data_IF_358329509381
#
_entry.id   IF_358329509381
#
_cell.length_a   1.000
_cell.length_b   1.000
_cell.length_c   1.000
_cell.angle_alpha   90.00
_cell.angle_beta   90.00
_cell.angle_gamma   90.00
#
_symmetry.space_group_name_H-M   'P 1'
#
loop_
_entity.id
_entity.type
_entity.pdbx_description
1 polymer ?
#
# COMPACT_ATOMS: atom_id res chain seq x y z
N UNK A 1 26.22 -38.54 42.37
CA UNK A 1 26.62 -39.09 40.55
C UNK A 1 25.95 -39.83 40.36
N UNK A 2 24.58 -38.49 39.73
CA UNK A 2 23.84 -38.83 39.08
C UNK A 2 23.13 -37.40 38.12
N UNK A 3 23.49 -37.35 36.71
CA UNK A 3 23.84 -36.42 35.84
C UNK A 3 22.29 -35.95 35.76
N UNK A 4 22.49 -34.02 35.24
CA UNK A 4 21.42 -33.53 34.79
C UNK A 4 21.76 -33.59 33.63
N UNK A 5 21.08 -34.52 32.91
CA UNK A 5 21.08 -34.82 31.06
C UNK A 5 19.88 -33.26 30.81
N UNK A 6 20.43 -31.78 30.44
CA UNK A 6 19.80 -30.88 29.93
C UNK A 6 20.40 -31.65 28.30
N UNK A 7 19.52 -30.81 27.29
CA UNK A 7 19.62 -30.04 25.68
C UNK A 7 19.51 -30.98 24.53
N UNK A 8 18.87 -30.35 23.65
CA UNK A 8 18.67 -31.02 22.36
C UNK A 8 17.05 -31.92 22.41
N UNK A 9 15.75 -30.96 22.43
CA UNK A 9 15.07 -30.80 21.25
C UNK A 9 14.64 -29.63 20.71
N UNK A 10 15.67 -29.89 19.33
CA UNK A 10 15.34 -28.91 18.44
C UNK A 10 14.34 -27.64 18.78
N UNK A 11 15.46 -26.30 18.96
CA UNK A 11 14.49 -24.69 19.23
C UNK A 11 14.75 -24.62 17.24
N UNK A 12 13.51 -25.07 16.87
CA UNK A 12 12.98 -24.87 14.70
C UNK A 12 11.97 -24.22 15.00
N UNK A 13 11.17 -23.87 16.04
CA UNK A 13 10.07 -23.41 15.93
C UNK A 13 9.95 -21.90 16.80
N UNK A 14 11.10 -21.61 17.36
CA UNK A 14 11.43 -20.51 18.42
C UNK A 14 11.10 -19.26 17.70
N UNK A 15 9.31 -18.71 17.71
CA UNK A 15 8.70 -17.63 16.71
C UNK A 15 9.31 -16.03 18.05
N UNK A 16 9.57 -15.01 17.37
CA UNK A 16 9.84 -14.01 18.29
C UNK A 16 8.71 -13.32 19.10
N UNK A 17 9.39 -12.74 20.17
CA UNK A 17 8.22 -12.13 21.18
C UNK A 17 7.41 -10.99 20.38
N UNK A 18 7.69 -10.29 19.31
CA UNK A 18 7.34 -9.63 18.31
C UNK A 18 6.23 -9.88 17.74
N UNK A 19 6.61 -11.33 16.76
CA UNK A 19 5.41 -11.92 16.07
C UNK A 19 4.11 -12.66 17.06
N UNK A 20 4.85 -13.00 18.16
CA UNK A 20 4.10 -13.56 19.32
C UNK A 20 3.05 -12.81 19.55
N UNK A 21 3.53 -11.37 20.08
CA UNK A 21 2.23 -10.40 20.54
C UNK A 21 1.37 -9.63 19.24
N UNK A 22 1.83 -10.34 18.23
CA UNK A 22 1.14 -9.20 16.43
C UNK A 22 0.12 -10.35 16.75
N UNK A 23 0.32 -11.80 16.54
CA UNK A 23 -0.14 -12.80 16.20
C UNK A 23 -1.38 -12.92 17.53
N UNK A 24 -1.15 -13.26 18.70
CA UNK A 24 -1.65 -13.73 19.53
C UNK A 24 -3.12 -12.43 20.59
N UNK A 25 -2.02 -11.36 20.25
CA UNK A 25 -2.45 -10.07 21.01
C UNK A 25 -3.57 -9.24 20.46
N UNK A 26 -2.48 -8.91 19.28
CA UNK A 26 -3.28 -7.83 17.98
C UNK A 26 -4.13 -8.71 17.16
N UNK A 27 -3.92 -9.77 16.85
CA UNK A 27 -4.32 -10.43 15.87
C UNK A 27 -5.86 -10.80 16.35
N UNK A 28 -5.22 -11.66 17.12
CA UNK A 28 -5.94 -13.05 18.07
C UNK A 28 -6.55 -14.19 17.05
N UNK A 29 -5.43 -14.19 16.13
CA UNK A 29 -5.74 -14.97 15.19
C UNK A 29 -6.23 -16.60 15.17
N UNK A 30 -7.24 -16.69 14.62
CA UNK A 30 -7.80 -18.47 15.14
C UNK A 30 -6.75 -19.57 14.40
N UNK A 31 -6.09 -19.47 13.40
CA UNK A 31 -4.73 -20.13 12.85
C UNK A 31 -5.77 -21.23 12.10
N UNK A 32 -6.63 -20.16 11.53
CA UNK A 32 -7.35 -21.29 10.50
C UNK A 32 -8.38 -20.61 9.48
N UNK A 33 -8.82 -20.89 8.41
CA UNK A 33 -10.45 -20.32 7.78
C UNK A 33 -11.87 -20.83 8.87
N UNK A 34 -12.12 -20.17 9.76
CA UNK A 34 -13.35 -20.72 10.70
C UNK A 34 -13.90 -19.57 10.62
N UNK A 35 -15.37 -19.88 10.47
CA UNK A 35 -16.40 -18.80 10.88
C UNK A 35 -16.14 -17.64 12.11
N UNK A 36 -15.98 -16.44 11.69
CA UNK A 36 -15.67 -15.32 12.20
C UNK A 36 -16.69 -15.39 13.71
N UNK A 37 -16.07 -15.63 14.79
CA UNK A 37 -16.76 -16.24 16.13
C UNK A 37 -16.35 -15.10 16.85
N UNK A 38 -15.71 -14.15 17.04
CA UNK A 38 -15.50 -13.29 17.78
C UNK A 38 -14.78 -12.28 17.72
N UNK A 39 -15.64 -10.76 17.45
CA UNK A 39 -15.36 -9.08 17.42
C UNK A 39 -14.43 -8.83 18.53
N UNK A 40 -13.14 -8.54 17.85
CA UNK A 40 -12.43 -7.74 18.84
C UNK A 40 -12.82 -6.69 19.27
N UNK A 41 -13.30 -5.94 20.27
CA UNK A 41 -13.57 -4.70 20.18
C UNK A 41 -12.88 -3.44 20.41
N UNK A 42 -11.15 -3.45 20.60
CA UNK A 42 -10.25 -2.71 20.44
C UNK A 42 -10.19 -2.57 19.13
N UNK A 43 -10.17 -3.52 18.53
CA UNK A 43 -9.70 -3.27 16.60
C UNK A 43 -11.30 -2.64 16.50
N UNK A 44 -12.33 -2.94 16.95
CA UNK A 44 -13.82 -2.00 16.37
C UNK A 44 -13.56 -1.04 16.68
N UNK A 45 -12.99 0.04 18.00
CA UNK A 45 -12.79 1.50 18.28
C UNK A 45 -11.51 1.61 17.28
N UNK A 46 -10.36 0.75 17.45
CA UNK A 46 -9.63 1.67 16.22
C UNK A 46 -10.24 1.89 14.85
N UNK A 47 -11.02 1.31 14.60
CA UNK A 47 -11.67 1.32 12.85
C UNK A 47 -12.27 2.33 12.89
N UNK A 48 -13.33 2.14 14.25
CA UNK A 48 -14.27 3.48 14.49
C UNK A 48 -12.97 4.43 14.04
N UNK A 49 -12.38 5.31 14.89
CA UNK A 49 -11.25 5.83 15.11
C UNK A 49 -10.85 6.57 14.01
N UNK A 50 -10.59 5.29 13.22
CA UNK A 50 -9.82 5.75 11.36
C UNK A 50 -11.55 6.23 10.46
N UNK A 51 -12.12 5.67 10.78
CA UNK A 51 -13.40 5.94 9.82
C UNK A 51 -14.02 7.94 10.36
N UNK A 52 -13.83 7.86 11.95
CA UNK A 52 -14.43 9.27 12.05
C UNK A 52 -13.44 10.59 11.61
N UNK A 53 -11.66 10.07 11.84
CA UNK A 53 -10.96 10.31 10.94
C UNK A 53 -11.25 10.79 9.89
N UNK A 54 -11.29 10.06 8.93
CA UNK A 54 -11.95 10.12 7.46
C UNK A 54 -13.28 11.25 7.29
N UNK A 55 -14.67 10.53 8.20
CA UNK A 55 -15.13 11.30 7.93
C UNK A 55 -15.24 12.98 8.13
N UNK A 56 -14.55 12.96 9.12
CA UNK A 56 -14.47 14.81 9.50
C UNK A 56 -13.47 15.45 8.42
N UNK A 57 -12.68 14.56 7.76
CA UNK A 57 -11.44 15.47 6.63
C UNK A 57 -12.30 15.62 5.62
N UNK A 58 -13.54 14.66 5.14
CA UNK A 58 -14.25 15.01 3.95
C UNK A 58 -15.56 15.62 4.26
N UNK A 59 -15.89 16.43 5.41
CA UNK A 59 -17.18 17.01 5.40
C UNK A 59 -17.45 18.21 4.50
N UNK A 60 -15.85 19.08 4.17
CA UNK A 60 -16.06 20.38 3.49
C UNK A 60 -15.50 19.77 2.45
N UNK A 61 -15.15 18.69 2.12
CA UNK A 61 -14.59 18.19 0.97
C UNK A 61 -13.33 18.58 0.52
N UNK A 62 -12.56 18.79 -0.76
CA UNK A 62 -11.30 19.03 -1.35
C UNK A 62 -10.89 19.91 -0.64
N UNK A 63 -11.82 20.96 -0.07
CA UNK A 63 -11.00 22.80 0.87
C UNK A 63 -10.52 21.61 2.07
N UNK A 64 -11.27 20.84 2.84
CA UNK A 64 -10.84 20.46 4.05
C UNK A 64 -9.57 19.05 3.32
N UNK A 65 -9.81 18.55 2.57
CA UNK A 65 -8.88 17.31 2.08
C UNK A 65 -7.48 18.17 2.13
N UNK A 66 -7.13 18.96 1.24
CA UNK A 66 -5.86 19.79 1.25
C UNK A 66 -5.42 20.06 2.24
N UNK A 67 -6.43 20.65 3.30
CA UNK A 67 -5.60 20.89 4.94
C UNK A 67 -5.07 19.65 5.32
N UNK A 68 -5.90 18.62 5.42
CA UNK A 68 -5.27 17.88 5.90
C UNK A 68 -4.44 16.65 5.33
N UNK A 69 -3.92 16.93 4.09
CA UNK A 69 -3.19 16.96 3.33
C UNK A 69 -1.62 17.42 3.76
N UNK A 70 -1.48 18.91 4.25
CA UNK A 70 -0.47 19.09 4.48
C UNK A 70 -0.08 18.26 5.75
N UNK A 71 -0.31 17.47 6.70
CA UNK A 71 -0.01 17.32 7.88
C UNK A 71 0.11 15.57 7.28
N UNK A 72 -0.87 14.80 6.77
CA UNK A 72 -0.65 13.23 5.98
C UNK A 72 0.64 13.10 5.41
N UNK A 73 0.83 14.57 4.39
CA UNK A 73 2.06 14.22 3.42
C UNK A 73 3.47 14.47 4.12
N UNK A 74 3.11 15.50 4.86
CA UNK A 74 4.52 15.94 5.13
C UNK A 74 5.37 15.46 6.48
N UNK A 75 4.66 15.06 7.63
CA UNK A 75 4.90 14.68 8.84
C UNK A 75 5.57 13.42 7.98
N UNK A 76 5.29 12.18 7.28
CA UNK A 76 5.97 11.10 6.87
C UNK A 76 7.21 11.18 6.69
N UNK A 77 7.36 12.46 5.89
CA UNK A 77 8.79 13.07 5.66
C UNK A 77 9.83 12.95 6.59
N UNK A 78 9.59 13.67 7.73
CA UNK A 78 10.10 14.13 8.91
C UNK A 78 10.29 12.62 9.47
N UNK A 79 9.70 12.17 9.70
CA UNK A 79 9.76 10.78 10.33
C UNK A 79 10.74 9.96 9.19
N UNK A 80 10.60 9.59 7.87
CA UNK A 80 11.49 8.54 7.55
C UNK A 80 12.83 9.36 7.51
N UNK A 81 13.00 11.18 7.65
CA UNK A 81 14.45 11.28 7.27
C UNK A 81 15.21 11.02 8.86
N UNK A 82 14.60 11.12 9.68
CA UNK A 82 14.93 11.38 11.16
C UNK A 82 15.25 9.67 10.94
N UNK A 83 14.22 8.50 11.19
CA UNK A 83 14.46 7.10 11.39
C UNK A 83 16.06 7.13 10.29
N UNK A 84 15.89 7.37 9.09
CA UNK A 84 17.38 7.44 7.99
C UNK A 84 18.67 7.67 8.81
N UNK A 85 18.89 8.65 9.18
CA UNK A 85 19.11 9.44 10.07
C UNK A 85 20.18 8.39 11.50
N UNK A 86 18.96 7.94 12.39
CA UNK A 86 19.24 6.99 13.60
C UNK A 86 19.41 5.70 12.71
N UNK A 87 19.07 5.13 12.06
CA UNK A 87 19.70 3.88 11.40
C UNK A 87 20.61 4.16 10.89
N UNK A 88 21.10 5.01 10.39
CA UNK A 88 23.00 5.53 9.91
C UNK A 88 23.85 5.43 10.59
N UNK A 89 23.66 5.52 11.68
CA UNK A 89 23.93 5.90 13.12
C UNK A 89 24.66 4.37 13.86
N UNK A 90 23.69 3.61 13.39
CA UNK A 90 24.07 2.30 14.17
C UNK A 90 25.14 1.16 13.27
N UNK A 91 25.87 0.20 14.27
CA UNK A 91 26.36 -0.86 13.20
C UNK A 91 25.53 -1.24 12.27
N UNK A 92 26.01 -1.97 11.21
CA UNK A 92 25.33 -2.71 9.91
C UNK A 92 24.35 -2.63 9.26
N UNK A 93 24.12 -0.82 9.51
CA UNK A 93 23.31 -0.14 8.81
C UNK A 93 23.92 -0.28 7.08
N UNK A 94 24.96 -0.09 6.60
CA UNK A 94 25.49 0.36 5.12
C UNK A 94 25.37 -1.18 4.85
N UNK A 95 25.62 -2.44 5.36
CA UNK A 95 25.04 -3.82 5.04
C UNK A 95 23.58 -3.83 4.12
N UNK A 96 23.02 -3.28 5.56
CA UNK A 96 22.09 -3.16 4.97
C UNK A 96 21.39 -2.89 3.63
N UNK A 97 22.21 -1.05 3.27
CA UNK A 97 21.68 -0.66 1.90
C UNK A 97 22.39 -1.23 0.72
N UNK A 98 23.80 -2.00 1.62
CA UNK A 98 24.37 -2.41 0.22
C UNK A 98 23.32 -3.67 -0.47
N UNK A 99 22.97 -4.18 0.32
CA UNK A 99 21.45 -5.53 -0.04
C UNK A 99 20.79 -4.59 -0.94
N UNK A 100 20.29 -3.70 -0.41
CA UNK A 100 19.31 -2.71 -1.29
C UNK A 100 19.74 -2.50 -2.28
N UNK A 101 21.03 -1.92 -3.02
CA UNK A 101 21.52 -1.27 -4.24
C UNK A 101 22.38 -2.27 -4.80
N UNK A 102 22.44 -3.25 -4.35
CA UNK A 102 23.75 -4.04 -5.29
C UNK A 102 22.54 -5.20 -6.48
N UNK A 103 23.12 -4.38 -7.25
CA UNK A 103 22.11 -5.66 -8.46
C UNK A 103 21.95 -6.72 -9.01
N UNK A 104 20.84 -7.67 -8.59
CA UNK A 104 21.12 -9.38 -9.09
C UNK A 104 20.56 -9.01 -10.95
N UNK A 105 21.46 -8.87 -11.66
CA UNK A 105 21.53 -8.49 -13.03
C UNK A 105 20.84 -9.79 -13.79
N UNK A 106 20.83 -11.12 -13.11
CA UNK A 106 20.40 -12.28 -13.80
C UNK A 106 18.99 -12.20 -13.56
N UNK A 107 18.32 -11.29 -12.19
CA UNK A 107 17.37 -11.25 -11.81
C UNK A 107 15.90 -10.14 -12.89
N UNK A 108 16.85 -9.80 -13.84
CA UNK A 108 16.10 -9.11 -15.13
C UNK A 108 16.01 -9.93 -16.30
N UNK A 109 16.12 -10.97 -16.26
CA UNK A 109 15.42 -12.49 -17.58
C UNK A 109 14.37 -12.75 -16.59
N UNK A 110 14.18 -12.82 -15.59
CA UNK A 110 12.98 -13.25 -15.02
C UNK A 110 11.87 -12.25 -14.99
N UNK A 111 10.95 -12.89 -15.93
CA UNK A 111 9.56 -12.30 -16.26
C UNK A 111 8.49 -11.83 -15.10
N UNK A 112 8.85 -12.49 -14.08
CA UNK A 112 8.15 -12.29 -12.73
C UNK A 112 8.88 -10.90 -11.97
N UNK A 113 9.89 -10.57 -12.35
CA UNK A 113 10.40 -9.58 -11.83
C UNK A 113 10.05 -7.91 -12.77
N UNK A 114 9.49 -8.08 -13.66
CA UNK A 114 9.04 -7.10 -14.75
C UNK A 114 7.65 -7.13 -14.57
N UNK A 115 6.66 -8.17 -13.97
CA UNK A 115 5.19 -8.02 -13.42
C UNK A 115 5.03 -7.60 -12.71
N UNK A 116 6.00 -7.93 -11.33
CA UNK A 116 6.07 -7.50 -10.04
C UNK A 116 6.39 -6.00 -10.15
N UNK A 117 7.59 -5.42 -10.87
CA UNK A 117 7.42 -3.56 -11.06
C UNK A 117 6.40 -2.83 -11.87
N UNK A 118 5.93 -3.62 -12.60
CA UNK A 118 4.29 -3.12 -13.41
C UNK A 118 3.30 -3.06 -12.12
N UNK A 119 3.12 -4.52 -11.57
CA UNK A 119 2.45 -3.99 -10.56
C UNK A 119 2.50 -3.50 -9.18
N UNK A 120 3.54 -2.92 -8.74
CA UNK A 120 4.16 -1.73 -7.49
C UNK A 120 3.85 -0.80 -8.61
N UNK A 121 3.98 -0.21 -9.62
CA UNK A 121 3.76 0.94 -10.04
C UNK A 121 2.54 1.07 -10.20
N UNK A 122 1.47 0.82 -10.33
CA UNK A 122 0.45 0.80 -11.17
C UNK A 122 -0.56 1.18 -9.07
N UNK A 123 -0.10 0.28 -8.49
CA UNK A 123 -0.76 0.23 -6.89
C UNK A 123 -0.01 1.76 -6.19
N UNK A 124 1.37 2.18 -6.52
CA UNK A 124 1.69 2.78 -5.83
C UNK A 124 1.23 4.55 -6.38
N UNK A 125 1.02 4.69 -7.78
CA UNK A 125 0.47 5.23 -7.98
C UNK A 125 -1.28 5.31 -8.08
N UNK A 126 -1.81 4.70 -7.81
CA UNK A 126 -3.22 4.53 -7.40
C UNK A 126 -4.15 4.52 -8.61
N UNK A 127 -3.42 3.93 -9.83
CA UNK A 127 -4.14 4.19 -11.37
C UNK A 127 -5.45 3.08 -11.58
N UNK A 128 -6.23 3.47 -12.30
CA UNK A 128 -7.77 2.65 -11.85
C UNK A 128 -8.46 2.48 -10.86
N UNK A 129 -8.50 3.63 -9.76
CA UNK A 129 -8.75 3.49 -8.64
C UNK A 129 -10.24 4.66 -8.96
N UNK A 130 -9.34 5.82 -9.65
CA UNK A 130 -10.48 6.92 -9.88
C UNK A 130 -10.67 7.77 -8.71
N UNK A 131 -9.31 7.88 -7.89
CA UNK A 131 -8.88 9.03 -6.76
C UNK A 131 -8.22 10.27 -7.87
N UNK A 132 -6.95 10.09 -9.12
CA UNK A 132 -6.34 10.72 -9.91
C UNK A 132 -7.64 11.53 -10.35
N UNK A 133 -8.61 10.84 -10.97
CA UNK A 133 -9.48 11.15 -11.89
C UNK A 133 -10.91 12.63 -11.08
N UNK A 134 -10.78 11.72 -9.47
CA UNK A 134 -11.98 12.87 -9.16
C UNK A 134 -10.66 14.47 -8.60
N UNK A 135 -9.71 14.06 -8.07
CA UNK A 135 -9.02 14.96 -7.91
C UNK A 135 -8.50 15.98 -8.94
N UNK A 136 -8.73 15.21 -10.03
CA UNK A 136 -8.32 16.30 -11.54
C UNK A 136 -9.60 16.97 -11.88
N UNK A 137 -10.93 16.20 -11.27
CA UNK A 137 -12.11 16.93 -11.76
C UNK A 137 -12.56 18.42 -11.04
N UNK A 138 -11.66 18.74 -10.18
CA UNK A 138 -11.44 20.15 -9.09
C UNK A 138 -10.12 20.84 -9.74
N UNK A 139 -9.22 20.63 -10.63
CA UNK A 139 -8.64 21.57 -11.32
C UNK A 139 -9.35 22.58 -12.45
N UNK A 140 -8.34 23.69 -12.62
CA UNK A 140 -9.01 24.63 -14.00
C UNK A 140 -9.05 23.98 -15.06
N UNK A 141 -9.72 24.34 -15.73
CA UNK A 141 -9.72 23.90 -17.09
C UNK A 141 -8.89 23.78 -17.80
N UNK A 142 -7.70 24.40 -17.51
CA UNK A 142 -6.53 25.18 -18.32
C UNK A 142 -4.89 24.62 -17.46
N UNK A 143 -5.83 23.89 -16.35
CA UNK A 143 -4.28 23.57 -15.60
C UNK A 143 -3.55 22.78 -16.06
N UNK A 144 -1.95 23.03 -15.76
CA UNK A 144 -1.10 22.13 -16.32
C UNK A 144 -0.48 20.59 -16.40
N UNK A 145 -1.65 19.83 -16.03
CA UNK A 145 -2.05 18.84 -15.64
C UNK A 145 -0.65 17.82 -16.04
N UNK A 146 -0.02 17.77 -17.11
CA UNK A 146 0.95 17.14 -17.16
C UNK A 146 2.37 17.38 -16.08
N UNK A 147 2.56 18.73 -15.90
CA UNK A 147 3.67 18.94 -14.83
C UNK A 147 3.32 18.24 -13.51
N UNK A 148 2.17 18.25 -12.85
CA UNK A 148 1.71 17.73 -11.98
C UNK A 148 1.76 16.53 -12.02
N UNK A 149 1.37 15.49 -12.29
CA UNK A 149 1.22 14.16 -13.09
C UNK A 149 2.98 13.49 -13.09
N UNK A 150 4.00 14.38 -13.71
CA UNK A 150 5.25 14.08 -13.71
C UNK A 150 5.78 14.03 -12.51
N UNK A 151 5.34 15.50 -11.56
CA UNK A 151 5.94 15.51 -10.30
C UNK A 151 5.35 14.67 -9.13
N UNK A 152 4.51 14.45 -9.28
CA UNK A 152 3.67 13.43 -8.79
C UNK A 152 4.11 12.03 -8.97
N UNK A 153 4.56 11.53 -10.02
CA UNK A 153 5.15 10.22 -10.38
C UNK A 153 7.03 9.91 -9.70
N UNK A 154 7.52 11.04 -10.08
CA UNK A 154 8.25 11.15 -9.29
C UNK A 154 8.69 11.17 -7.78
N UNK A 155 8.11 12.20 -6.99
CA UNK A 155 7.94 11.93 -5.76
C UNK A 155 7.64 10.51 -5.52
N UNK A 156 6.39 9.65 -5.66
CA UNK A 156 6.43 8.56 -5.45
C UNK A 156 7.67 7.64 -5.64
N UNK A 157 8.12 7.52 -6.67
CA UNK A 157 9.92 6.87 -6.58
C UNK A 157 10.42 7.09 -5.80
N UNK A 158 11.03 8.65 -5.36
CA UNK A 158 11.90 8.67 -4.22
C UNK A 158 11.47 8.88 -2.63
N UNK A 159 10.12 8.78 -2.75
CA UNK A 159 9.50 8.34 -1.41
C UNK A 159 9.95 6.86 -1.48
N UNK A 160 9.36 5.84 -2.02
CA UNK A 160 9.61 4.36 -2.16
C UNK A 160 10.84 4.20 -2.30
N UNK A 161 11.81 5.09 -2.48
CA UNK A 161 13.75 4.60 -2.54
C UNK A 161 14.08 4.87 -1.06
N UNK A 162 13.55 6.30 -0.42
CA UNK A 162 14.01 7.03 0.77
C UNK A 162 13.52 5.52 2.20
N UNK A 163 12.38 5.05 1.57
CA UNK A 163 11.54 4.06 2.41
C UNK A 163 12.63 3.20 2.73
N UNK A 164 12.50 2.56 1.49
CA UNK A 164 13.58 1.64 0.89
C UNK A 164 14.95 1.75 1.83
N UNK A 165 15.32 2.79 1.45
CA UNK A 165 16.56 3.18 2.36
C UNK A 165 16.64 3.09 3.67
N UNK A 166 14.87 3.20 4.42
CA UNK A 166 15.12 3.43 6.11
C UNK A 166 15.03 2.24 6.55
N UNK A 167 14.33 1.35 5.78
CA UNK A 167 13.86 -0.19 5.83
C UNK A 167 14.88 -1.29 5.84
N UNK A 168 15.73 -1.05 4.96
CA UNK A 168 17.03 -1.83 4.68
C UNK A 168 18.42 -1.61 5.89
N UNK A 169 18.44 0.19 5.81
CA UNK A 169 19.47 0.34 7.04
C UNK A 169 18.81 -0.16 8.36
N UNK A 170 17.61 0.18 8.32
CA UNK A 170 17.36 -0.87 10.04
C UNK A 170 17.16 -2.24 10.31
N UNK A 171 16.99 -2.47 9.03
CA UNK A 171 17.39 -4.12 9.12
C UNK A 171 18.51 -4.44 9.15
N UNK A 172 19.70 -3.66 8.37
CA UNK A 172 21.16 -4.51 8.86
C UNK A 172 21.62 -4.13 9.75
N UNK A 173 20.99 -3.44 10.61
CA UNK A 173 21.50 -3.02 11.78
C UNK A 173 20.91 -4.14 13.09
N UNK A 174 19.58 -4.42 12.36
CA UNK A 174 19.35 -5.63 13.39
C UNK A 174 19.93 -6.86 13.11
N UNK A 175 20.16 -6.85 11.39
CA UNK A 175 21.35 -8.18 11.34
C UNK A 175 22.20 -8.37 12.12
N UNK A 176 22.91 -6.69 12.26
CA UNK A 176 24.02 -6.74 12.80
C UNK A 176 24.03 -7.13 14.62
N UNK A 177 23.27 -7.03 15.08
CA UNK A 177 23.04 -6.97 16.39
C UNK A 177 22.54 -8.77 16.79
N UNK A 178 21.79 -9.09 15.80
CA UNK A 178 21.70 -10.47 15.65
C UNK A 178 22.69 -11.88 15.27
N UNK A 179 23.96 -10.66 15.09
CA UNK A 179 24.98 -11.86 14.80
C UNK A 179 24.87 -12.35 13.10
N UNK A 180 24.20 -12.24 12.41
CA UNK A 180 23.60 -11.90 10.98
C UNK A 180 23.90 -11.23 10.06
N UNK A 181 24.60 -11.52 9.13
CA UNK A 181 24.83 -10.53 7.65
C UNK A 181 23.83 -10.64 6.92
N UNK A 182 22.85 -11.96 6.81
CA UNK A 182 21.60 -12.59 5.82
C UNK A 182 20.31 -11.20 6.52
N UNK A 183 20.29 -10.51 5.38
CA UNK A 183 18.97 -9.40 6.11
C UNK A 183 17.77 -10.70 5.64
N UNK A 184 17.74 -11.66 5.04
CA UNK A 184 16.29 -12.41 4.82
C UNK A 184 16.27 -12.96 5.86
N UNK A 185 16.74 -13.45 7.07
CA UNK A 185 16.98 -13.75 8.41
C UNK A 185 16.22 -13.33 9.32
N UNK A 186 16.07 -12.24 9.36
CA UNK A 186 15.67 -10.90 10.21
C UNK A 186 14.15 -10.60 9.69
N UNK A 187 13.53 -10.98 8.64
CA UNK A 187 12.41 -11.00 8.06
C UNK A 187 11.34 -11.79 8.89
N UNK A 188 10.41 -11.73 9.82
CA UNK A 188 9.72 -12.43 10.53
C UNK A 188 8.09 -11.89 9.94
N UNK A 189 7.37 -12.90 10.70
CA UNK A 189 5.77 -12.67 10.15
C UNK A 189 5.11 -12.48 8.95
N UNK A 190 5.60 -13.21 7.91
CA UNK A 190 4.84 -14.08 6.55
C UNK A 190 5.16 -12.43 6.05
N UNK A 191 4.68 -12.74 4.93
CA UNK A 191 4.67 -11.59 3.90
C UNK A 191 3.33 -10.41 3.97
N UNK A 192 3.51 -9.21 3.58
CA UNK A 192 2.63 -8.45 3.90
C UNK A 192 2.39 -7.37 4.88
N UNK A 193 2.21 -8.32 6.18
CA UNK A 193 2.09 -7.49 7.74
C UNK A 193 3.39 -7.43 8.72
N UNK A 194 4.31 -8.84 8.44
CA UNK A 194 5.24 -9.25 9.14
C UNK A 194 6.57 -8.06 8.87
N UNK A 195 6.60 -7.03 7.92
CA UNK A 195 7.62 -6.44 8.07
C UNK A 195 7.41 -5.24 9.13
N UNK A 196 6.06 -4.68 8.53
CA UNK A 196 5.81 -3.27 9.62
C UNK A 196 5.35 -3.77 11.08
N UNK A 197 5.01 -4.52 11.29
CA UNK A 197 4.52 -5.17 12.67
C UNK A 197 4.84 -5.96 13.69
N UNK A 198 5.85 -6.49 13.14
CA UNK A 198 6.38 -7.45 13.49
C UNK A 198 8.10 -6.62 13.55
N UNK A 199 8.64 -7.17 12.31
CA UNK A 199 9.96 -7.26 12.52
C UNK A 199 10.55 -5.70 12.36
N UNK A 200 10.18 -4.00 12.07
CA UNK A 200 10.43 -2.96 12.77
C UNK A 200 10.24 -3.05 13.87
N UNK A 201 9.13 -3.06 14.50
CA UNK A 201 8.92 -2.95 16.25
C UNK A 201 10.43 -3.56 16.69
N UNK A 202 10.53 -4.83 16.47
CA UNK A 202 11.86 -5.03 16.72
C UNK A 202 12.99 -4.79 16.58
N UNK A 203 12.98 -4.05 15.96
CA UNK A 203 14.30 -2.90 14.70
C UNK A 203 13.90 -1.74 15.91
N UNK A 204 13.47 -1.34 15.80
CA UNK A 204 12.97 0.09 16.88
C UNK A 204 13.08 -0.38 18.37
N UNK A 205 12.57 -1.24 19.02
CA UNK A 205 12.88 -1.30 20.61
C UNK A 205 15.05 -1.43 20.90
N UNK A 206 15.83 -1.81 19.37
CA UNK A 206 16.83 -1.82 19.80
C UNK A 206 17.43 -0.45 19.72
N UNK A 207 16.63 0.61 19.08
CA UNK A 207 17.71 1.84 18.68
C UNK A 207 17.82 2.41 20.20
N UNK A 208 19.45 2.86 20.06
CA UNK A 208 19.61 3.58 21.32
C UNK A 208 19.09 5.21 21.42
N UNK A 209 18.47 5.79 22.79
CA UNK A 209 18.08 7.22 22.91
C UNK A 209 16.20 6.66 22.45
N UNK A 210 15.43 6.13 23.75
CA UNK A 210 14.06 6.68 24.11
C UNK A 210 13.07 5.16 22.61
N UNK A 211 13.21 4.39 22.60
CA UNK A 211 12.79 3.53 21.65
C UNK A 211 11.31 3.38 21.85
N UNK A 212 10.19 4.07 22.55
CA UNK A 212 8.96 4.40 22.54
C UNK A 212 8.45 5.42 22.10
N UNK A 213 9.77 6.62 22.12
CA UNK A 213 9.23 7.59 20.86
C UNK A 213 9.48 6.90 19.10
N UNK A 214 10.20 6.71 19.26
CA UNK A 214 10.29 5.98 17.41
C UNK A 214 9.34 5.31 17.42
N UNK A 215 8.91 4.42 17.73
CA UNK A 215 7.48 3.75 17.72
C UNK A 215 6.54 4.26 17.72
N UNK A 216 6.48 5.10 18.95
CA UNK A 216 4.91 6.12 18.84
C UNK A 216 4.99 7.05 17.05
N UNK A 217 6.33 7.50 16.49
CA UNK A 217 6.16 8.26 15.26
C UNK A 217 6.36 7.33 14.40
N UNK A 218 6.52 6.38 14.21
CA UNK A 218 6.69 5.12 13.47
C UNK A 218 5.52 4.90 13.04
N UNK A 219 4.18 4.57 13.89
CA UNK A 219 2.85 3.94 14.13
C UNK A 219 2.24 5.01 13.85
N UNK A 220 2.40 6.34 14.47
CA UNK A 220 1.78 7.36 13.90
C UNK A 220 1.55 8.09 12.86
N UNK A 221 3.18 8.02 12.30
CA UNK A 221 3.32 7.77 10.39
C UNK A 221 2.83 6.88 9.38
N UNK A 222 2.57 5.36 10.12
CA UNK A 222 1.77 4.55 9.06
C UNK A 222 0.36 4.96 9.16
N UNK A 223 -0.44 5.07 10.58
CA UNK A 223 -1.66 5.74 10.44
C UNK A 223 -1.88 7.28 9.09
N UNK A 224 -1.29 8.03 9.62
CA UNK A 224 -0.99 9.19 8.87
C UNK A 224 -0.94 8.79 7.40
N UNK A 225 -0.34 7.86 6.61
CA UNK A 225 0.10 7.35 5.31
C UNK A 225 -1.31 6.69 4.97
N UNK A 226 -1.82 5.77 6.13
CA UNK A 226 -3.23 5.28 5.75
C UNK A 226 -3.83 6.07 5.42
N UNK A 227 -4.12 7.47 6.40
CA UNK A 227 -5.26 8.66 6.28
C UNK A 227 -5.71 8.64 5.01
N UNK A 228 -4.45 9.26 4.62
CA UNK A 228 -4.61 10.23 3.71
C UNK A 228 -4.84 9.35 2.34
N UNK A 229 -4.63 8.16 2.27
CA UNK A 229 -5.37 6.97 0.97
C UNK A 229 -6.69 6.74 1.94
N UNK A 230 -6.88 6.58 2.53
CA UNK A 230 -8.62 6.19 3.11
C UNK A 230 -9.66 7.39 2.71
N UNK A 231 -8.80 8.88 2.96
CA UNK A 231 -9.68 10.03 2.74
C UNK A 231 -10.12 10.54 1.51
N UNK A 232 -8.74 10.07 0.16
CA UNK A 232 -9.23 10.48 -0.92
C UNK A 232 -10.42 9.27 -1.46
N UNK A 233 -10.19 7.93 -0.60
CA UNK A 233 -11.28 7.01 -1.47
C UNK A 233 -12.67 7.31 -1.08
N UNK A 234 -13.03 7.82 0.07
CA UNK A 234 -13.94 8.16 0.53
C UNK A 234 -14.63 9.69 -0.47
N UNK A 235 -13.34 10.64 -0.33
CA UNK A 235 -13.90 11.41 -1.40
C UNK A 235 -14.10 10.99 -2.88
N UNK A 236 -14.04 10.16 -3.09
CA UNK A 236 -13.99 9.80 -4.60
C UNK A 236 -15.33 9.07 -4.93
N UNK A 237 -15.54 8.32 -3.87
CA UNK A 237 -17.14 7.78 -3.44
C UNK A 237 -18.27 8.88 -3.59
N UNK A 238 -17.76 10.23 -2.60
CA UNK A 238 -19.06 10.55 -2.35
C UNK A 238 -19.05 12.03 -3.53
N UNK A 239 -17.87 12.26 -4.14
CA UNK A 239 -17.37 13.05 -5.79
C UNK A 239 -18.78 12.14 -6.55
N UNK A 240 -18.25 10.99 -6.96
CA UNK A 240 -19.18 9.67 -7.69
C UNK A 240 -21.02 10.33 -7.58
N UNK A 241 -21.34 10.13 -6.21
CA UNK A 241 -23.01 10.32 -5.95
C UNK A 241 -23.15 11.65 -5.92
N UNK A 242 -22.46 13.02 -5.40
CA UNK A 242 -22.57 14.18 -6.22
C UNK A 242 -22.98 14.27 -7.62
N UNK A 243 -22.10 14.11 -8.40
CA UNK A 243 -22.21 14.22 -9.67
C UNK A 243 -23.45 13.38 -10.12
N UNK A 244 -23.74 12.01 -10.14
CA UNK A 244 -24.74 11.42 -10.28
C UNK A 244 -26.53 11.84 -9.99
N UNK A 245 -26.42 12.47 -8.85
CA UNK A 245 -27.58 12.93 -8.29
C UNK A 245 -27.17 14.50 -7.63
N UNK A 246 -27.15 15.42 -8.45
CA UNK A 246 -26.95 17.06 -7.97
C UNK A 246 -27.80 17.35 -6.79
N UNK A 247 -29.02 17.14 -6.15
CA UNK A 247 -29.61 16.75 -5.25
C UNK A 247 -28.95 16.90 -4.14
N UNK A 248 -28.08 15.90 -4.08
CA UNK A 248 -27.00 15.62 -2.71
C UNK A 248 -26.41 16.85 -2.53
N UNK A 249 -25.66 17.45 -3.48
CA UNK A 249 -24.70 18.45 -3.15
C UNK A 249 -24.97 19.22 -2.10
N UNK A 250 -26.16 19.63 -1.68
CA UNK A 250 -26.43 20.37 -0.14
C UNK A 250 -26.50 19.84 0.69
N UNK A 251 -26.60 18.43 0.78
CA UNK A 251 -26.26 17.03 1.75
C UNK A 251 -24.85 16.38 1.80
N UNK A 252 -23.83 17.02 1.38
CA UNK A 252 -22.58 16.42 0.77
C UNK A 252 -22.07 15.80 2.32
N UNK A 253 -22.09 16.42 3.26
CA UNK A 253 -21.58 16.08 4.90
C UNK A 253 -22.34 15.08 4.97
N UNK A 254 -23.42 14.56 5.32
CA UNK A 254 -24.46 13.53 5.98
C UNK A 254 -24.16 12.24 4.33
N UNK A 255 -23.68 12.88 3.34
CA UNK A 255 -23.34 11.78 2.51
C UNK A 255 -22.05 10.80 2.77
N UNK A 256 -20.88 11.98 2.79
CA UNK A 256 -19.87 11.40 3.64
C UNK A 256 -19.68 10.69 4.59
N UNK A 257 -20.81 11.05 5.60
CA UNK A 257 -20.92 10.45 7.47
C UNK A 257 -21.72 9.06 7.21
N UNK A 258 -22.76 9.12 5.95
CA UNK A 258 -23.03 7.95 5.24
C UNK A 258 -22.27 6.99 5.00
N UNK A 259 -21.52 7.48 4.04
CA UNK A 259 -20.22 6.63 3.49
C UNK A 259 -19.32 5.77 4.58
N UNK A 260 -18.84 6.66 5.22
CA UNK A 260 -17.75 6.18 6.34
C UNK A 260 -18.61 5.24 7.45
N UNK A 261 -20.39 5.44 7.58
CA UNK A 261 -21.00 4.70 8.86
C UNK A 261 -21.45 3.33 8.06
N UNK A 262 -21.53 3.39 6.53
CA UNK A 262 -21.33 2.28 6.24
C UNK A 262 -20.27 1.45 6.19
N UNK A 263 -19.27 1.62 5.82
CA UNK A 263 -17.49 1.09 5.42
C UNK A 263 -17.51 0.84 7.00
N UNK A 264 -17.56 1.25 7.57
CA UNK A 264 -17.30 1.15 9.18
C UNK A 264 -17.94 -0.27 9.48
N UNK A 265 -19.50 -0.96 9.44
CA UNK A 265 -20.23 -1.60 9.36
C UNK A 265 -20.09 -2.61 8.63
N UNK A 266 -19.67 -2.46 7.40
CA UNK A 266 -18.58 -3.22 6.72
C UNK A 266 -17.63 -4.02 6.73
N UNK A 267 -16.99 -3.33 7.23
CA UNK A 267 -15.49 -3.13 8.13
C UNK A 267 -15.28 -4.21 8.91
N UNK A 268 -16.34 -4.01 10.03
CA UNK A 268 -16.34 -4.90 11.60
C UNK A 268 -15.94 -6.22 11.59
N UNK A 269 -15.99 -6.69 9.72
CA UNK A 269 -15.83 -8.33 9.81
C UNK A 269 -14.22 -8.98 9.83
N UNK A 270 -13.51 -7.59 9.47
CA UNK A 270 -12.07 -7.50 9.36
C UNK A 270 -11.41 -7.39 11.25
N UNK A 271 -12.27 -7.01 11.85
CA UNK A 271 -12.31 -6.66 13.21
C UNK A 271 -12.08 -8.58 14.75
N UNK A 272 -12.75 -8.95 13.82
CA UNK A 272 -12.79 -10.48 14.31
C UNK A 272 -11.46 -11.22 14.53
N UNK A 273 -11.50 -12.44 14.74
CA UNK A 273 -10.36 -13.19 14.90
C UNK A 273 -9.80 -13.99 13.25
N UNK A 274 -11.28 -14.15 12.78
CA UNK A 274 -10.35 -14.74 11.46
C UNK A 274 -10.56 -13.18 9.83
N UNK A 275 -10.14 -11.99 11.09
CA UNK A 275 -10.23 -11.01 9.96
C UNK A 275 -8.59 -10.75 9.29
N UNK A 276 -7.25 -11.46 9.83
CA UNK A 276 -6.36 -11.37 9.02
C UNK A 276 -6.26 -11.86 8.08
N UNK A 277 -6.87 -13.61 7.73
CA UNK A 277 -7.39 -13.74 6.42
C UNK A 277 -8.33 -13.50 5.37
N UNK A 278 -9.40 -13.30 5.76
CA UNK A 278 -10.15 -12.11 5.08
C UNK A 278 -9.73 -11.33 4.50
N UNK A 279 -9.17 -9.85 5.30
CA UNK A 279 -7.98 -9.24 5.03
C UNK A 279 -7.19 -9.58 3.86
N UNK A 280 -6.64 -10.25 3.96
CA UNK A 280 -5.56 -10.82 2.56
C UNK A 280 -6.21 -11.47 1.66
N UNK A 281 -7.62 -12.21 1.84
CA UNK A 281 -8.37 -12.51 0.73
C UNK A 281 -8.89 -11.39 -0.04
N UNK A 282 -9.23 -10.38 0.39
CA UNK A 282 -9.64 -8.94 0.44
C UNK A 282 -8.65 -8.09 -0.56
N UNK A 283 -7.05 -8.14 -0.14
CA UNK A 283 -6.41 -7.39 -0.96
C UNK A 283 -5.12 -8.10 -1.58
N UNK A 284 -5.60 -9.62 -2.39
CA UNK A 284 -5.07 -10.57 -2.65
C UNK A 284 -6.30 -10.46 -4.18
N UNK A 285 -7.57 -10.55 -3.98
CA UNK A 285 -8.59 -10.72 -4.86
C UNK A 285 -9.32 -9.18 -5.63
N UNK A 286 -9.99 -8.99 -4.23
CA UNK A 286 -10.88 -7.65 -3.98
C UNK A 286 -10.28 -6.67 -4.50
N UNK A 287 -8.96 -6.20 -4.39
CA UNK A 287 -8.85 -4.98 -5.01
C UNK A 287 -7.70 -5.36 -5.71
N UNK A 288 -6.46 -5.92 -5.10
CA UNK A 288 -5.34 -5.96 -5.82
C UNK A 288 -5.64 -6.22 -7.36
N UNK A 289 -5.71 -8.08 -7.38
CA UNK A 289 -6.32 -8.27 -9.02
C UNK A 289 -7.33 -7.78 -9.62
N UNK A 290 -8.51 -7.16 -8.92
CA UNK A 290 -9.45 -6.22 -9.92
C UNK A 290 -8.84 -4.83 -10.59
N UNK A 291 -7.69 -4.15 -9.87
CA UNK A 291 -7.64 -2.68 -10.11
C UNK A 291 -6.69 -2.95 -11.25
N UNK A 292 -6.25 -4.16 -11.44
CA UNK A 292 -5.36 -4.22 -13.04
C UNK A 292 -6.94 -4.40 -14.04
N UNK A 293 -8.09 -5.21 -13.81
CA UNK A 293 -8.78 -5.23 -14.76
C UNK A 293 -9.76 -4.11 -15.31
N UNK A 294 -9.91 -3.39 -13.77
CA UNK A 294 -10.67 -1.89 -14.21
C UNK A 294 -9.45 -0.84 -15.49
N UNK A 295 -8.39 -1.16 -14.81
CA UNK A 295 -7.06 0.05 -15.39
C UNK A 295 -7.43 -0.66 -17.00
N UNK A 296 -7.71 -2.40 -17.49
CA UNK A 296 -7.49 -2.68 -18.43
C UNK A 296 -8.97 -1.87 -19.38
N UNK A 297 -10.22 -1.99 -18.48
CA UNK A 297 -11.33 -1.62 -19.29
C UNK A 297 -11.19 0.39 -19.17
N UNK A 298 -10.58 0.68 -19.04
CA UNK A 298 -10.27 1.62 -18.61
C UNK A 298 -9.73 2.38 -19.87
N UNK A 299 -8.57 1.70 -20.14
CA UNK A 299 -7.18 2.01 -20.93
C UNK A 299 -8.22 2.06 -22.87
N UNK A 300 -8.87 0.60 -22.60
CA UNK A 300 -9.93 -0.04 -23.68
C UNK A 300 -10.64 1.16 -24.31
N UNK A 301 -11.68 1.79 -23.13
CA UNK A 301 -12.57 2.53 -23.34
C UNK A 301 -12.32 4.27 -23.63
N UNK A 302 -10.93 4.46 -23.11
CA UNK A 302 -9.96 5.98 -23.24
C UNK A 302 -9.58 5.67 -24.75
N UNK A 303 -8.53 4.52 -24.63
CA UNK A 303 -7.91 4.66 -26.22
C UNK A 303 -8.64 4.09 -27.58
N UNK A 304 -9.48 2.74 -27.35
CA UNK A 304 -10.10 2.32 -28.54
C UNK A 304 -11.58 2.75 -28.86
N UNK A 305 -12.30 3.06 -27.83
CA UNK A 305 -13.76 3.11 -27.87
C UNK A 305 -14.04 4.31 -27.98
N UNK A 306 -13.68 5.60 -27.28
CA UNK A 306 -13.58 6.42 -27.21
C UNK A 306 -12.48 7.67 -28.26
N UNK A 307 -10.95 6.62 -28.88
CA UNK A 307 -10.41 7.01 -30.17
C UNK A 307 -9.37 7.99 -29.26
N UNK A 308 -8.02 7.11 -29.47
CA UNK A 308 -6.81 7.94 -28.80
C UNK A 308 -6.57 9.25 -29.66
N UNK A 309 -7.06 9.62 -30.89
CA UNK A 309 -6.68 11.16 -31.20
C UNK A 309 -8.12 12.10 -30.81
N UNK A 310 -9.14 11.72 -30.60
CA UNK A 310 -10.22 12.76 -29.70
C UNK A 310 -9.40 12.35 -28.18
N UNK A 311 -8.75 11.96 -27.59
CA UNK A 311 -7.66 12.74 -25.91
C UNK A 311 -7.02 13.62 -26.75
N UNK A 312 -6.03 13.28 -27.97
CA UNK A 312 -4.76 13.70 -27.81
C UNK A 312 -5.35 15.45 -28.49
N UNK A 313 -6.57 15.31 -28.87
CA UNK A 313 -7.07 16.76 -29.53
C UNK A 313 -7.87 17.29 -28.53
N UNK A 314 -8.82 17.04 -27.43
CA UNK A 314 -9.08 17.47 -26.22
C UNK A 314 -7.91 17.86 -25.26
N UNK A 315 -6.78 17.25 -24.91
CA UNK A 315 -6.14 17.80 -23.74
C UNK A 315 -4.91 19.22 -24.74
N UNK A 316 -4.66 18.59 -26.25
CA UNK A 316 -4.16 19.94 -26.84
C UNK A 316 -5.36 21.52 -27.00
N UNK A 317 -6.62 20.89 -26.96
CA UNK A 317 -7.62 21.64 -26.88
C UNK A 317 -7.37 22.35 -25.62
N UNK A 318 -7.60 21.62 -24.23
CA UNK A 318 -7.16 21.96 -22.59
C UNK A 318 -6.15 22.82 -22.28
N UNK A 319 -4.87 22.72 -22.86
CA UNK A 319 -3.75 23.22 -22.79
C UNK A 319 -3.41 24.44 -23.53
N UNK A 320 -3.95 24.05 -24.69
CA UNK A 320 -3.87 24.97 -25.88
C UNK A 320 -2.08 24.84 -26.08
N UNK A 321 -1.75 23.41 -26.22
CA UNK A 321 -0.23 22.92 -26.42
C UNK A 321 -0.29 21.66 -27.27
N UNK A 322 0.36 21.71 -28.42
CA UNK A 322 0.49 20.51 -28.78
C UNK A 322 0.90 19.12 -27.75
N UNK A 323 0.66 18.27 -27.69
CA UNK A 323 1.37 17.02 -27.01
C UNK A 323 2.79 16.24 -27.92
N UNK A 324 3.63 16.32 -27.02
CA UNK A 324 4.95 15.42 -27.60
C UNK A 324 4.40 14.17 -28.40
N UNK A 325 5.05 13.85 -29.69
CA UNK A 325 4.89 11.77 -30.41
C UNK A 325 5.52 11.23 -28.69
N UNK A 326 6.17 11.20 -27.63
CA UNK A 326 6.36 10.53 -26.78
C UNK A 326 5.54 10.10 -26.35
N UNK A 327 4.42 11.35 -26.00
CA UNK A 327 3.10 10.46 -24.97
C UNK A 327 1.59 10.05 -26.07
N UNK A 328 1.75 10.60 -27.01
CA UNK A 328 0.92 10.05 -28.26
C UNK A 328 1.01 8.81 -28.68
N UNK A 329 2.88 7.93 -28.80
CA UNK A 329 2.83 7.00 -28.34
C UNK A 329 2.61 6.27 -27.60
N UNK A 330 2.87 6.55 -26.20
CA UNK A 330 2.57 5.98 -24.86
C UNK A 330 1.47 5.75 -24.56
N UNK A 331 0.62 6.75 -24.88
CA UNK A 331 -0.96 6.29 -24.44
C UNK A 331 -1.50 5.51 -25.51
N UNK A 332 -1.05 5.55 -26.96
CA UNK A 332 -1.94 4.95 -28.20
C UNK A 332 -1.40 3.15 -28.31
N UNK A 333 -0.04 2.92 -27.68
CA UNK A 333 0.09 1.72 -27.81
C UNK A 333 1.14 1.13 -26.82
N UNK A 334 1.83 1.92 -25.97
CA UNK A 334 3.08 1.22 -25.11
C UNK A 334 2.31 1.00 -23.86
N UNK A 335 0.84 1.93 -23.35
CA UNK A 335 -0.39 1.48 -22.19
C UNK A 335 -1.05 0.42 -22.40
N UNK A 336 -1.46 -0.13 -23.33
CA UNK A 336 -2.04 -1.01 -23.63
C UNK A 336 -1.51 -2.21 -23.91
N UNK A 337 -0.41 -2.26 -24.45
CA UNK A 337 0.23 -3.22 -24.99
C UNK A 337 0.86 -3.67 -23.52
N UNK A 338 1.54 -2.86 -22.41
CA UNK A 338 2.06 -3.37 -21.16
C UNK A 338 0.92 -3.94 -20.86
N UNK A 339 -0.52 -3.45 -20.42
CA UNK A 339 -1.68 -3.67 -19.60
C UNK A 339 -1.77 -5.37 -20.26
N UNK A 340 -1.96 -5.40 -21.39
CA UNK A 340 -2.06 -7.19 -22.09
C UNK A 340 -1.45 -7.85 -21.62
N UNK A 341 0.02 -7.48 -22.02
CA UNK A 341 1.33 -8.23 -21.42
C UNK A 341 1.04 -8.83 -20.03
N UNK A 342 1.11 -7.77 -19.34
CA UNK A 342 0.81 -8.26 -17.70
C UNK A 342 -0.58 -8.92 -17.37
N UNK A 343 -1.84 -8.98 -18.25
CA UNK A 343 -3.04 -9.56 -17.70
C UNK A 343 -2.14 -10.99 -18.33
N UNK A 344 -2.29 -11.10 -19.48
CA UNK A 344 -1.82 -12.48 -19.89
C UNK A 344 -0.88 -13.57 -19.22
N UNK A 345 0.24 -12.19 -19.09
CA UNK A 345 1.30 -13.02 -18.44
C UNK A 345 1.00 -13.28 -16.52
N UNK A 346 -0.12 -12.84 -15.88
CA UNK A 346 -0.89 -12.77 -14.59
C UNK A 346 -1.90 -14.16 -14.86
N UNK A 347 -2.84 -14.41 -16.14
CA UNK A 347 -3.36 -15.81 -16.16
C UNK A 347 -2.52 -16.61 -16.47
N UNK A 348 -1.23 -16.44 -17.60
CA UNK A 348 -0.68 -17.68 -16.94
C UNK A 348 0.42 -18.32 -16.14
N UNK A 349 1.41 -17.69 -15.59
CA UNK A 349 1.79 -18.13 -14.10
C UNK A 349 1.07 -18.32 -12.83
N UNK A 350 -0.31 -17.26 -12.26
CA UNK A 350 -0.55 -17.64 -11.26
C UNK A 350 -2.08 -18.28 -11.43
N UNK A 351 -2.83 -18.04 -12.59
CA UNK A 351 -3.72 -19.07 -12.62
C UNK A 351 -3.99 -20.36 -13.06
N UNK A 352 -2.84 -20.55 -13.57
CA UNK A 352 -2.97 -22.17 -14.96
C UNK A 352 -2.27 -22.92 -13.09
N UNK A 353 -1.63 -22.36 -12.26
CA UNK A 353 -0.83 -23.66 -11.02
C UNK A 353 -2.44 -23.52 -10.06
N UNK A 354 -2.96 -22.52 -10.18
CA UNK A 354 -4.26 -22.87 -9.01
C UNK A 354 -5.15 -23.89 -9.00
N UNK A 355 -5.38 -23.63 -10.85
CA UNK A 355 -6.05 -24.76 -11.16
C UNK A 355 -6.14 -25.94 -10.98
N UNK A 356 -4.30 -26.21 -11.30
CA UNK A 356 -3.75 -27.78 -11.16
C UNK A 356 -4.08 -28.18 -9.60
N UNK A 357 -3.83 -27.08 -8.58
CA UNK A 357 -3.69 -27.51 -7.09
C UNK A 357 -5.24 -28.06 -6.25
N UNK A 358 -6.19 -27.37 -7.23
CA UNK A 358 -7.66 -27.46 -6.70
C UNK A 358 -8.44 -28.11 -7.14
N UNK A 359 -8.15 -29.56 -8.48
CA UNK A 359 -8.74 -30.13 -9.01
C UNK A 359 -7.91 -31.77 -9.39
N UNK A 360 -6.45 -31.97 -8.73
CA UNK A 360 -5.74 -33.06 -8.58
C UNK A 360 -5.15 -33.46 -7.20
N UNK A 361 -5.80 -32.39 -6.34
CA UNK A 361 -6.03 -32.82 -4.94
C UNK A 361 -7.67 -33.33 -4.13
N UNK A 362 -8.55 -33.52 -5.27
CA UNK A 362 -9.74 -34.35 -4.99
C UNK A 362 -9.85 -36.01 -4.75
#
# INVERSE_FOLDING_TARGET
MVEINSTFESSENATSSSEQYFRKYVLKDSGGFTLPSALDWRMALCLLLCWVCEGVSTLRGVQSIGKVTYVTSTFPYVVLLSLLAVALLQDGAVNGLKAFFVPQWERILDIEVWFKACEQSFFSLGIGIGFLVMYSSYNDFRHKVGRDAFLISIADTVTSLLAGCVVFATLGSLAHKLGTDDISQVLKGGANLGLAFVTYPEALTRIPFIPQLWSALFFFMLFLLGLGSGVAAVQAIVTVFMDQFPQLKERRSLVSISICVVSFGTGLVLCTDSGSLLRLLFDNYGVGRATFLYAVFEVVGVVWIYGWKNIVEDIEYMLEASISWYWKITWGVLSPVSLIVSDFSFRFYFLAPVGRRVFFES
#
